data_IF_861874214773
#
_entry.id   IF_861874214773
#
_cell.length_a   1.000
_cell.length_b   1.000
_cell.length_c   1.000
_cell.angle_alpha   90.00
_cell.angle_beta   90.00
_cell.angle_gamma   90.00
#
_symmetry.space_group_name_H-M   'P 1'
#
loop_
_entity.id
_entity.type
_entity.pdbx_description
1 polymer ?
#
# COMPACT_ATOMS: atom_id res chain seq x y z
N UNK A 1 17.57 65.56 58.96
CA UNK A 1 17.14 66.81 57.88
C UNK A 1 16.39 65.64 56.71
N UNK A 2 15.36 66.12 56.10
CA UNK A 2 14.92 66.13 55.53
C UNK A 2 15.67 65.71 53.51
N UNK A 3 14.95 65.02 53.14
CA UNK A 3 13.46 64.91 52.17
C UNK A 3 13.55 64.05 51.54
N UNK A 4 12.66 63.90 50.77
CA UNK A 4 11.97 62.79 49.69
C UNK A 4 12.19 63.42 48.05
N UNK A 5 12.26 62.60 47.19
CA UNK A 5 11.86 62.96 45.60
C UNK A 5 13.22 62.84 44.73
N UNK A 6 12.78 62.85 43.64
CA UNK A 6 11.39 62.34 43.02
C UNK A 6 12.44 60.92 41.81
N UNK A 7 10.53 60.45 41.38
CA UNK A 7 11.02 59.42 40.13
C UNK A 7 10.87 60.52 38.88
N UNK A 8 11.61 60.11 38.00
CA UNK A 8 11.43 61.00 36.21
C UNK A 8 11.01 59.69 35.53
N UNK A 9 10.42 59.28 34.64
CA UNK A 9 10.47 58.95 33.61
C UNK A 9 10.42 58.89 32.61
N UNK A 10 11.85 58.55 31.52
CA UNK A 10 12.24 58.56 30.24
C UNK A 10 12.42 57.86 29.17
N UNK A 11 10.50 58.18 28.62
CA UNK A 11 10.85 57.49 27.25
C UNK A 11 11.99 57.11 27.29
N UNK A 12 11.91 55.86 25.79
CA UNK A 12 12.89 55.51 25.10
C UNK A 12 12.19 54.43 24.01
N UNK A 13 12.01 55.05 22.43
CA UNK A 13 11.77 54.89 21.61
C UNK A 13 12.60 53.67 20.99
N UNK A 14 11.75 52.33 20.53
CA UNK A 14 12.47 51.40 19.51
C UNK A 14 13.93 50.90 20.14
N UNK A 15 13.74 49.92 19.92
CA UNK A 15 14.53 48.74 18.63
C UNK A 15 14.25 46.97 19.34
N UNK A 16 13.50 45.58 19.09
CA UNK A 16 14.32 44.76 19.94
C UNK A 16 12.65 43.66 19.38
N UNK A 17 12.98 43.17 18.11
CA UNK A 17 12.66 42.00 17.58
C UNK A 17 11.31 41.33 18.53
N UNK A 18 10.14 41.69 17.59
CA UNK A 18 9.20 40.82 17.31
C UNK A 18 9.56 39.72 16.78
N UNK A 19 9.33 38.14 17.70
CA UNK A 19 9.61 37.35 17.23
C UNK A 19 8.68 36.79 16.43
N UNK A 20 8.52 37.05 14.73
CA UNK A 20 7.40 36.65 14.12
C UNK A 20 7.63 35.32 14.38
N UNK A 21 6.67 34.48 14.91
CA UNK A 21 6.56 33.02 14.78
C UNK A 21 5.87 32.82 13.70
N UNK A 22 6.50 32.56 12.46
CA UNK A 22 5.38 32.07 11.15
C UNK A 22 5.79 30.67 11.74
N UNK A 23 4.03 30.66 12.22
CA UNK A 23 3.51 28.92 12.25
C UNK A 23 3.32 28.85 10.48
N UNK A 24 4.33 28.19 10.28
CA UNK A 24 3.95 27.42 8.57
C UNK A 24 3.07 26.52 9.04
N UNK A 25 1.95 27.21 9.03
CA UNK A 25 0.67 26.46 8.87
C UNK A 25 0.73 25.78 7.01
N UNK A 26 1.29 24.70 7.04
CA UNK A 26 1.47 24.09 5.58
C UNK A 26 0.09 23.98 5.29
N UNK A 27 -0.67 24.88 4.31
CA UNK A 27 -1.50 24.82 3.27
C UNK A 27 -1.35 23.17 2.72
N UNK A 28 -1.74 22.43 3.49
CA UNK A 28 -2.11 21.29 2.81
C UNK A 28 -3.15 21.08 1.96
N UNK A 29 -3.36 21.57 0.50
CA UNK A 29 -5.13 21.66 -0.11
C UNK A 29 -5.70 20.44 -0.58
N UNK A 30 -6.23 19.96 0.08
CA UNK A 30 -7.28 18.62 -0.59
C UNK A 30 -7.11 18.81 -1.90
N UNK A 31 -7.56 17.79 -2.84
CA UNK A 31 -7.76 17.44 -4.43
C UNK A 31 -8.91 18.30 -4.35
N UNK A 32 -8.81 19.34 -5.29
CA UNK A 32 -10.26 20.36 -5.36
C UNK A 32 -11.01 19.40 -6.66
N UNK A 33 -12.21 20.13 -6.30
CA UNK A 33 -13.56 19.15 -6.04
C UNK A 33 -13.26 19.34 -8.50
N UNK A 34 -13.40 18.20 -8.97
CA UNK A 34 -13.94 18.33 -10.44
C UNK A 34 -14.24 19.52 -10.98
N UNK A 35 -13.95 19.99 -11.91
CA UNK A 35 -14.74 21.44 -13.11
C UNK A 35 -15.63 20.86 -13.33
N UNK A 36 -16.98 21.37 -14.14
CA UNK A 36 -17.85 21.05 -15.26
C UNK A 36 -16.86 21.17 -16.33
N UNK A 37 -15.70 21.90 -16.55
CA UNK A 37 -15.00 21.57 -17.95
C UNK A 37 -14.31 20.56 -17.83
N UNK A 38 -13.68 19.95 -17.00
CA UNK A 38 -12.85 18.65 -16.91
C UNK A 38 -13.94 17.11 -16.83
N UNK A 39 -15.06 17.31 -16.43
CA UNK A 39 -16.04 16.69 -17.19
C UNK A 39 -16.80 15.95 -17.92
N UNK A 40 -16.64 17.30 -18.84
CA UNK A 40 -16.83 16.86 -19.85
C UNK A 40 -16.03 16.82 -20.97
N UNK A 41 -14.59 16.81 -20.51
CA UNK A 41 -13.40 16.35 -21.66
C UNK A 41 -13.44 15.12 -20.86
N UNK A 42 -13.23 14.44 -19.68
CA UNK A 42 -13.50 12.81 -19.69
C UNK A 42 -14.76 12.27 -20.16
N UNK A 43 -15.90 12.72 -20.05
CA UNK A 43 -16.72 12.22 -20.99
C UNK A 43 -16.34 12.10 -22.43
N UNK A 44 -15.50 12.81 -23.01
CA UNK A 44 -15.36 12.90 -24.44
C UNK A 44 -14.16 12.03 -24.46
N UNK A 45 -12.91 12.15 -23.76
CA UNK A 45 -11.98 11.05 -23.77
C UNK A 45 -12.61 9.17 -23.48
N UNK A 46 -13.52 9.70 -22.50
CA UNK A 46 -14.36 8.15 -22.78
C UNK A 46 -15.37 7.43 -23.88
N UNK A 47 -15.57 8.67 -24.28
CA UNK A 47 -16.44 8.28 -25.50
C UNK A 47 -15.71 8.25 -26.83
N UNK A 48 -14.18 8.35 -26.94
CA UNK A 48 -12.97 8.46 -28.14
C UNK A 48 -11.83 7.95 -28.34
N UNK A 49 -11.64 7.42 -26.88
CA UNK A 49 -10.54 6.99 -26.61
C UNK A 49 -10.87 5.57 -25.87
N UNK A 50 -10.06 4.34 -26.34
CA UNK A 50 -9.87 2.94 -25.65
C UNK A 50 -8.99 2.87 -24.47
N UNK A 51 -10.04 2.22 -23.82
CA UNK A 51 -9.98 2.25 -21.66
C UNK A 51 -9.06 0.47 -22.08
N UNK A 52 -8.61 0.22 -23.35
CA UNK A 52 -8.45 -1.64 -23.40
C UNK A 52 -7.52 -1.88 -22.19
N UNK A 53 -6.68 -1.53 -21.75
CA UNK A 53 -5.72 -2.20 -20.72
C UNK A 53 -6.59 -1.98 -19.28
N UNK A 54 -7.19 -1.02 -18.68
CA UNK A 54 -8.13 -1.46 -18.12
C UNK A 54 -9.37 -2.43 -18.33
N UNK A 55 -9.68 -2.00 -19.20
CA UNK A 55 -10.74 -3.49 -19.03
C UNK A 55 -10.07 -4.92 -19.35
N UNK A 56 -8.90 -4.88 -19.54
CA UNK A 56 -8.51 -6.16 -18.70
C UNK A 56 -8.12 -6.47 -17.37
N UNK A 57 -8.65 -5.56 -17.03
CA UNK A 57 -8.34 -5.87 -15.10
C UNK A 57 -9.88 -6.92 -15.01
N UNK A 58 -9.23 -8.12 -14.22
CA UNK A 58 -10.84 -9.09 -13.66
C UNK A 58 -10.92 -9.73 -12.60
N UNK A 59 -9.49 -9.47 -12.20
CA UNK A 59 -9.63 -10.29 -10.54
C UNK A 59 -9.34 -9.02 -9.82
N UNK A 60 -10.33 -9.05 -8.85
CA UNK A 60 -10.24 -8.27 -7.20
C UNK A 60 -9.82 -9.13 -5.94
N UNK A 61 -8.22 -8.90 -5.36
CA UNK A 61 -8.05 -9.48 -4.25
C UNK A 61 -7.58 -8.49 -3.26
N UNK A 62 -8.26 -8.74 -2.08
CA UNK A 62 -7.49 -7.89 -1.30
C UNK A 62 -6.62 -8.99 -0.23
N UNK A 63 -5.90 -7.98 0.28
CA UNK A 63 -4.94 -8.86 1.50
C UNK A 63 -3.95 -7.74 2.41
N UNK A 64 -3.37 -7.95 2.77
CA UNK A 64 -2.60 -6.92 4.11
C UNK A 64 -0.92 -7.49 3.59
N UNK A 65 -0.16 -6.13 3.48
CA UNK A 65 0.68 -5.79 3.12
C UNK A 65 1.39 -4.87 4.71
N UNK A 66 2.38 -5.59 4.47
CA UNK A 66 3.66 -4.49 5.75
C UNK A 66 4.86 -4.13 4.95
N UNK A 67 5.40 -2.70 5.44
CA UNK A 67 6.62 -1.90 4.76
C UNK A 67 7.60 -2.51 5.21
N UNK A 68 8.42 -2.80 4.04
CA UNK A 68 10.10 -3.76 4.41
C UNK A 68 10.71 -3.58 5.69
N UNK A 69 11.12 -4.01 6.35
CA UNK A 69 11.46 -3.97 7.62
C UNK A 69 10.86 -2.83 8.43
N UNK A 70 9.41 -2.97 8.55
CA UNK A 70 8.55 -2.20 9.97
C UNK A 70 7.39 -3.21 9.51
N UNK A 71 7.34 -4.32 9.83
CA UNK A 71 6.52 -5.20 10.33
C UNK A 71 4.91 -4.79 11.00
N UNK A 72 5.16 -3.75 12.10
CA UNK A 72 4.32 -2.82 12.76
C UNK A 72 3.21 -1.79 11.79
N UNK A 73 3.86 -1.69 10.94
CA UNK A 73 3.16 -0.91 9.62
C UNK A 73 2.59 -1.40 8.99
N UNK A 74 1.17 -1.50 9.20
CA UNK A 74 0.78 -2.33 7.84
C UNK A 74 -0.26 -1.56 7.45
N UNK A 75 -0.66 -2.00 6.33
CA UNK A 75 -2.19 -1.42 5.02
C UNK A 75 -2.75 -2.44 4.99
N UNK A 76 -3.96 -2.50 4.81
CA UNK A 76 -4.86 -3.25 3.41
C UNK A 76 -4.47 -2.70 2.00
N UNK A 77 -4.29 -4.13 1.40
CA UNK A 77 -4.22 -3.44 -0.31
C UNK A 77 -5.39 -4.28 -0.78
N UNK A 78 -6.08 -3.71 -2.11
CA UNK A 78 -6.97 -4.01 -2.82
C UNK A 78 -6.37 -4.29 -4.25
N UNK A 79 -6.22 -5.14 -4.69
CA UNK A 79 -5.66 -5.60 -5.96
C UNK A 79 -6.47 -5.98 -7.29
N UNK A 80 -6.65 -4.99 -8.06
CA UNK A 80 -7.22 -4.62 -9.30
C UNK A 80 -6.11 -5.45 -10.72
N UNK A 81 -6.21 -6.87 -10.78
CA UNK A 81 -5.27 -7.89 -11.55
C UNK A 81 -5.89 -7.94 -12.86
N UNK A 82 -4.72 -8.18 -13.84
CA UNK A 82 -4.66 -8.41 -14.97
C UNK A 82 -3.58 -9.79 -15.11
N UNK A 83 -4.21 -10.70 -16.04
CA UNK A 83 -3.18 -11.49 -16.41
C UNK A 83 -2.94 -11.59 -17.55
N UNK A 84 -1.20 -11.30 -17.72
CA UNK A 84 -0.46 -10.76 -19.13
C UNK A 84 -0.39 -12.88 -19.63
N UNK A 85 -0.33 -13.46 -18.90
CA UNK A 85 -0.59 -15.13 -19.13
C UNK A 85 -0.45 -16.02 -18.11
N UNK A 86 -0.50 -17.50 -17.93
CA UNK A 86 -0.30 -18.09 -16.99
C UNK A 86 0.34 -18.21 -15.70
N UNK A 87 1.69 -17.83 -16.24
CA UNK A 87 2.96 -17.28 -15.08
C UNK A 87 2.78 -15.89 -15.06
N UNK A 88 2.28 -14.89 -15.09
CA UNK A 88 2.24 -13.48 -14.73
C UNK A 88 0.97 -12.90 -14.60
N UNK A 89 1.03 -12.55 -13.48
CA UNK A 89 -0.63 -11.17 -13.42
C UNK A 89 0.47 -9.80 -13.17
N UNK A 90 0.17 -8.86 -13.80
CA UNK A 90 -0.02 -7.57 -13.20
C UNK A 90 -1.04 -6.57 -12.57
N UNK A 91 -1.21 -6.16 -11.49
CA UNK A 91 -2.25 -5.14 -10.37
C UNK A 91 -1.83 -3.92 -9.94
N UNK A 92 -3.05 -3.08 -10.09
CA UNK A 92 -2.98 -1.67 -9.44
C UNK A 92 -3.97 -1.72 -8.57
N UNK A 93 -3.06 -1.02 -7.31
CA UNK A 93 -3.52 -1.43 -5.70
C UNK A 93 -4.25 0.07 -5.35
N UNK A 94 -5.42 -0.38 -4.60
CA UNK A 94 -6.17 0.73 -4.08
C UNK A 94 -5.99 0.51 -2.70
N UNK A 95 -6.20 2.30 -1.73
CA UNK A 95 -6.28 1.57 0.06
C UNK A 95 -7.92 1.09 0.38
N UNK A 96 -8.83 1.37 -0.74
CA UNK A 96 -9.84 0.54 -0.24
C UNK A 96 -10.47 -0.04 -1.96
N UNK A 97 -11.57 -0.38 -1.56
CA UNK A 97 -12.65 -0.69 -3.25
C UNK A 97 -13.94 0.19 -2.89
N UNK A 98 -13.37 1.45 -2.38
CA UNK A 98 -14.45 2.52 -2.65
C UNK A 98 -14.56 3.77 -3.81
N UNK A 99 -15.14 3.89 -4.43
CA UNK A 99 -15.36 5.10 -5.94
C UNK A 99 -13.87 5.75 -6.01
N UNK A 100 -13.74 6.17 -4.23
CA UNK A 100 -12.63 7.44 -4.23
C UNK A 100 -11.55 7.05 -3.11
N UNK A 101 -10.98 5.89 -3.45
CA UNK A 101 -10.10 5.51 -3.38
C UNK A 101 -8.65 5.64 -3.63
N UNK A 102 -7.66 5.67 -2.90
CA UNK A 102 -6.51 6.23 -3.59
C UNK A 102 -5.73 5.16 -4.46
N UNK A 103 -5.09 5.79 -5.37
CA UNK A 103 -4.24 4.62 -5.83
C UNK A 103 -2.73 4.88 -5.54
N UNK A 104 -2.59 3.38 -4.51
CA UNK A 104 -1.16 3.41 -3.59
C UNK A 104 -0.07 2.51 -4.04
N UNK A 105 -0.29 1.51 -5.08
CA UNK A 105 0.85 1.01 -5.88
C UNK A 105 0.98 -0.11 -7.13
N UNK A 106 1.24 -0.75 -7.33
CA UNK A 106 1.53 -1.63 -8.16
C UNK A 106 2.03 -3.04 -7.51
N UNK A 107 1.62 -4.40 -7.95
CA UNK A 107 2.33 -5.31 -7.76
C UNK A 107 2.09 -6.30 -9.18
N UNK A 108 3.62 -7.01 -9.36
CA UNK A 108 3.84 -8.29 -10.44
C UNK A 108 3.31 -9.58 -9.69
N UNK A 109 2.56 -10.54 -10.20
CA UNK A 109 2.76 -11.92 -9.52
C UNK A 109 3.07 -12.70 -10.71
N UNK A 110 4.35 -13.60 -9.93
CA UNK A 110 4.67 -14.52 -10.62
C UNK A 110 4.97 -15.69 -10.54
N UNK A 111 4.66 -17.08 -11.32
CA UNK A 111 4.89 -18.22 -10.50
C UNK A 111 5.88 -18.87 -10.23
N UNK A 112 6.13 -19.73 -9.70
CA UNK A 112 7.25 -20.29 -8.87
C UNK A 112 8.34 -20.97 -10.00
N UNK A 113 7.87 -21.09 -11.30
CA UNK A 113 8.41 -21.49 -12.16
C UNK A 113 9.41 -19.97 -12.67
N UNK A 114 8.91 -18.88 -13.01
CA UNK A 114 9.52 -17.73 -13.19
C UNK A 114 10.86 -17.31 -12.24
N UNK A 115 9.98 -17.31 -11.09
CA UNK A 115 10.38 -17.69 -9.74
C UNK A 115 11.80 -17.49 -9.71
N UNK A 116 12.03 -19.00 -9.57
CA UNK A 116 13.16 -19.49 -9.55
C UNK A 116 14.73 -19.37 -10.92
N UNK A 117 14.01 -18.32 -11.64
CA UNK A 117 14.95 -18.06 -12.97
C UNK A 117 15.40 -16.34 -12.42
N UNK A 118 15.02 -15.85 -11.63
CA UNK A 118 15.26 -14.43 -11.14
C UNK A 118 16.12 -14.77 -10.63
N UNK A 119 17.67 -13.38 -10.89
CA UNK A 119 18.55 -13.68 -10.10
C UNK A 119 18.72 -13.20 -8.47
N UNK A 120 19.55 -13.85 -7.71
CA UNK A 120 19.66 -13.83 -6.11
C UNK A 120 18.68 -12.66 -5.64
N UNK A 121 19.75 -11.25 -6.15
CA UNK A 121 19.51 -10.21 -5.92
C UNK A 121 17.75 -9.60 -6.04
N UNK A 122 17.50 -10.17 -7.37
CA UNK A 122 15.99 -9.95 -7.44
C UNK A 122 14.71 -10.39 -6.73
N UNK A 123 15.36 -11.56 -6.30
CA UNK A 123 14.32 -12.64 -5.50
C UNK A 123 14.39 -11.68 -4.30
N UNK A 124 15.08 -11.03 -3.05
CA UNK A 124 14.91 -10.11 -2.05
C UNK A 124 13.83 -9.02 -2.25
N UNK A 125 13.45 -8.75 -3.46
CA UNK A 125 12.27 -7.86 -3.44
C UNK A 125 10.74 -8.73 -3.38
N UNK A 126 10.50 -9.67 -3.50
CA UNK A 126 9.77 -10.48 -3.17
C UNK A 126 8.88 -11.33 -2.15
N UNK A 127 7.81 -11.43 -1.79
CA UNK A 127 7.45 -12.43 -1.02
C UNK A 127 6.34 -13.10 -1.56
N UNK A 128 6.10 -14.45 -0.62
CA UNK A 128 5.43 -15.25 -1.33
C UNK A 128 4.15 -15.49 -0.25
N UNK A 129 3.44 -15.99 -1.74
CA UNK A 129 1.22 -15.94 -0.94
C UNK A 129 1.26 -17.01 -0.19
N UNK A 130 1.92 -18.48 -0.33
CA UNK A 130 1.75 -19.26 0.60
C UNK A 130 0.46 -19.06 2.08
N UNK A 131 1.25 -18.48 2.55
CA UNK A 131 0.61 -18.11 3.98
C UNK A 131 -0.36 -17.07 3.79
N UNK A 132 -0.50 -16.06 2.89
CA UNK A 132 -1.70 -14.48 2.83
C UNK A 132 -3.18 -15.80 2.16
N UNK A 133 -2.80 -16.55 1.38
CA UNK A 133 -3.77 -17.92 0.78
C UNK A 133 -4.38 -18.04 1.91
N UNK A 134 -3.64 -19.39 2.66
CA UNK A 134 -3.96 -20.48 3.63
C UNK A 134 -4.25 -20.23 4.96
N UNK A 135 -4.00 -18.83 5.39
CA UNK A 135 -4.44 -18.15 6.66
C UNK A 135 -5.46 -17.69 6.63
N UNK A 136 -7.02 -17.39 5.47
CA UNK A 136 -8.00 -17.38 5.00
C UNK A 136 -7.81 -14.88 4.88
N UNK A 137 -6.73 -14.59 5.23
CA UNK A 137 -6.08 -12.89 5.01
C UNK A 137 -6.19 -13.03 2.99
N UNK A 138 -6.09 -13.42 2.61
CA UNK A 138 -6.33 -13.02 0.88
C UNK A 138 -7.60 -13.43 0.75
N UNK A 139 -8.33 -12.83 0.58
CA UNK A 139 -9.38 -12.53 0.05
C UNK A 139 -10.15 -12.46 -1.43
N UNK A 140 -10.92 -12.83 -2.16
CA UNK A 140 -11.52 -12.30 -3.47
C UNK A 140 -12.85 -11.68 -3.27
N UNK A 141 -13.18 -10.08 -3.06
CA UNK A 141 -14.07 -9.69 -2.35
C UNK A 141 -15.65 -10.16 -3.44
N UNK A 142 -16.76 -10.29 -3.08
CA UNK A 142 -17.93 -10.25 -3.54
C UNK A 142 -17.77 -11.93 -4.59
N UNK A 143 -16.74 -12.66 -4.61
CA UNK A 143 -16.81 -13.84 -5.25
C UNK A 143 -17.59 -15.13 -4.71
N UNK A 144 -18.33 -15.65 -5.61
CA UNK A 144 -18.93 -17.13 -5.01
C UNK A 144 -17.34 -18.51 -4.15
N UNK A 145 -17.73 -18.65 -2.96
CA UNK A 145 -16.56 -19.59 -2.48
C UNK A 145 -15.69 -20.12 -3.44
N UNK A 146 -17.08 -21.32 -4.01
CA UNK A 146 -15.42 -22.20 -4.95
C UNK A 146 -14.85 -21.02 -5.94
N UNK A 147 -15.25 -20.34 -6.83
CA UNK A 147 -14.62 -19.85 -7.36
C UNK A 147 -13.49 -18.93 -6.93
N UNK A 148 -13.64 -18.31 -5.74
CA UNK A 148 -12.38 -17.44 -4.55
C UNK A 148 -11.78 -18.36 -4.35
N UNK A 149 -12.10 -20.38 -3.98
CA UNK A 149 -11.30 -21.13 -4.14
C UNK A 149 -10.34 -21.73 -5.02
N UNK A 150 -10.98 -21.52 -6.16
CA UNK A 150 -9.92 -21.73 -7.67
C UNK A 150 -8.88 -20.83 -7.78
N UNK A 151 -9.50 -19.85 -7.53
CA UNK A 151 -8.34 -18.30 -7.46
C UNK A 151 -7.33 -18.45 -6.23
N UNK A 152 -7.76 -19.42 -5.55
CA UNK A 152 -6.17 -19.53 -4.61
C UNK A 152 -5.80 -20.33 -4.51
N UNK A 153 -6.20 -21.67 -5.40
CA UNK A 153 -5.45 -22.23 -5.63
C UNK A 153 -4.42 -21.83 -7.05
N UNK A 154 -4.69 -21.07 -7.74
CA UNK A 154 -3.73 -20.31 -8.73
C UNK A 154 -2.72 -19.64 -7.74
N UNK A 155 -2.87 -18.81 -6.71
CA UNK A 155 -2.33 -17.73 -6.14
C UNK A 155 -1.62 -18.27 -4.96
N UNK A 156 -1.59 -19.81 -4.79
CA UNK A 156 -1.20 -19.94 -3.17
C UNK A 156 0.46 -20.21 -3.70
N UNK A 157 1.11 -20.85 -4.82
CA UNK A 157 2.03 -21.38 -5.29
C UNK A 157 3.25 -19.65 -5.97
N UNK A 158 2.29 -19.03 -6.06
CA UNK A 158 2.98 -17.29 -6.32
C UNK A 158 3.41 -16.44 -5.34
N UNK A 159 4.61 -15.46 -5.90
CA UNK A 159 5.20 -14.70 -5.28
C UNK A 159 5.14 -12.97 -5.89
N UNK A 160 4.80 -12.21 -4.90
CA UNK A 160 4.23 -11.23 -5.41
C UNK A 160 5.73 -9.95 -5.25
N UNK A 161 5.93 -8.87 -5.84
CA UNK A 161 6.92 -7.79 -5.95
C UNK A 161 6.11 -6.72 -6.23
N UNK A 162 5.57 -6.36 -4.61
CA UNK A 162 5.01 -4.61 -4.59
C UNK A 162 5.34 -3.38 -4.10
N UNK A 163 5.29 -2.20 -4.71
CA UNK A 163 5.25 -1.25 -4.66
C UNK A 163 4.47 -0.17 -4.24
N UNK A 164 4.70 0.33 -3.10
CA UNK A 164 3.57 1.19 -2.68
C UNK A 164 4.31 2.56 -3.20
N UNK A 165 3.72 3.31 -3.85
CA UNK A 165 3.61 4.77 -3.92
C UNK A 165 3.19 5.75 -2.76
N UNK A 166 2.04 5.37 -2.33
CA UNK A 166 1.34 6.17 -1.15
C UNK A 166 1.62 5.05 0.20
N UNK A 167 1.85 6.26 0.94
CA UNK A 167 1.92 5.78 2.59
C UNK A 167 0.79 6.14 3.39
N UNK A 168 -0.11 5.71 3.13
CA UNK A 168 -1.54 6.19 3.39
C UNK A 168 -1.98 6.00 5.21
N UNK A 169 -1.01 4.96 5.87
CA UNK A 169 -1.06 5.23 7.37
C UNK A 169 -0.23 6.36 8.03
N UNK A 170 0.82 6.99 7.27
CA UNK A 170 1.00 8.62 7.31
C UNK A 170 -0.25 9.62 7.69
N UNK A 171 -1.49 9.58 6.92
CA UNK A 171 -2.43 10.47 6.53
C UNK A 171 -2.48 11.58 6.07
N UNK A 172 -1.20 11.55 5.06
CA UNK A 172 -0.56 12.65 4.00
C UNK A 172 -1.93 12.73 3.07
N UNK A 173 -1.99 14.08 2.74
CA UNK A 173 -3.47 13.87 1.90
C UNK A 173 -2.78 13.75 0.09
N UNK A 174 -1.31 13.55 0.03
CA UNK A 174 -0.38 13.60 -1.26
C UNK A 174 0.45 12.31 -1.25
N UNK A 175 0.78 11.46 -2.40
CA UNK A 175 1.70 10.47 -2.28
C UNK A 175 3.39 10.91 -2.05
N UNK A 176 3.55 11.74 -0.52
CA UNK A 176 4.79 12.04 -0.56
C UNK A 176 6.10 11.05 -0.13
N UNK A 177 6.86 11.49 -1.05
CA UNK A 177 8.42 10.24 -0.54
C UNK A 177 8.58 9.61 -1.77
N UNK A 178 9.61 8.35 -1.83
CA UNK A 178 10.00 7.56 -2.41
C UNK A 178 8.86 6.38 -2.32
N UNK A 179 8.63 5.67 -3.34
CA UNK A 179 7.95 4.22 -3.01
C UNK A 179 9.00 3.59 -2.35
N UNK A 180 8.09 2.47 -1.79
CA UNK A 180 8.55 1.96 -0.57
C UNK A 180 8.13 0.40 -0.97
N UNK A 181 8.63 -0.86 -0.57
CA UNK A 181 9.05 -2.41 -1.01
C UNK A 181 7.90 -2.60 0.31
N UNK A 182 7.00 -3.41 -0.49
CA UNK A 182 5.65 -4.11 0.84
C UNK A 182 5.90 -6.15 0.62
N UNK A 183 5.50 -6.11 1.70
CA UNK A 183 5.91 -7.42 1.83
C UNK A 183 4.55 -8.45 2.48
N UNK A 184 4.48 -9.18 1.95
CA UNK A 184 3.50 -9.96 3.06
C UNK A 184 3.72 -10.88 4.05
N UNK A 185 2.51 -11.37 5.07
CA UNK A 185 2.89 -12.31 6.04
C UNK A 185 3.32 -13.55 5.95
N UNK A 186 3.98 -14.49 6.55
CA UNK A 186 4.55 -15.57 6.50
C UNK A 186 4.04 -16.89 7.79
N UNK A 187 3.51 -15.95 8.51
CA UNK A 187 3.10 -17.08 9.85
C UNK A 187 1.86 -16.41 10.63
N UNK A 188 0.92 -16.96 11.33
CA UNK A 188 -0.21 -16.62 12.40
C UNK A 188 0.44 -15.93 13.43
N UNK A 189 -0.55 -14.66 13.35
CA UNK A 189 0.11 -13.67 14.44
C UNK A 189 1.16 -12.71 14.14
N UNK A 190 1.21 -12.42 13.08
CA UNK A 190 1.81 -11.12 12.75
C UNK A 190 0.89 -9.79 12.05
N UNK A 191 0.00 -10.45 11.52
CA UNK A 191 -0.89 -9.68 11.39
C UNK A 191 -1.66 -9.39 11.77
N UNK A 192 -1.90 -7.35 12.22
CA UNK A 192 -2.86 -7.03 12.91
C UNK A 192 -4.31 -7.28 13.21
N UNK A 193 -4.87 -7.82 14.54
CA UNK A 193 -5.71 -8.55 14.68
C UNK A 193 -7.35 -7.49 15.01
N UNK A 194 -7.17 -6.76 14.49
CA UNK A 194 -8.09 -5.77 14.87
C UNK A 194 -8.29 -4.79 12.78
N UNK A 195 -7.26 -5.15 12.20
CA UNK A 195 -7.04 -4.82 10.80
C UNK A 195 -8.47 -6.00 10.39
N UNK A 196 -7.82 -7.32 10.42
CA UNK A 196 -8.59 -8.93 10.01
C UNK A 196 -9.90 -8.88 9.82
N UNK A 197 -10.00 -8.27 11.74
CA UNK A 197 -11.44 -8.33 12.20
C UNK A 197 -12.30 -6.97 11.08
N UNK A 198 -11.69 -6.01 10.96
CA UNK A 198 -12.47 -4.60 10.48
C UNK A 198 -12.82 -5.43 8.98
N UNK A 199 -11.78 -6.09 8.22
CA UNK A 199 -12.25 -6.15 7.07
C UNK A 199 -12.82 -7.44 7.10
N UNK A 200 -13.15 -8.30 7.64
CA UNK A 200 -13.58 -9.24 7.65
C UNK A 200 -15.02 -8.86 8.43
N UNK A 201 -15.54 -7.43 9.13
CA UNK A 201 -16.99 -6.99 9.36
C UNK A 201 -17.49 -6.36 8.48
N UNK A 202 -16.38 -6.18 7.48
CA UNK A 202 -16.98 -4.95 6.08
C UNK A 202 -17.09 -6.02 5.06
N UNK A 203 -17.10 -7.12 5.03
CA UNK A 203 -17.27 -7.81 3.96
C UNK A 203 -18.50 -9.39 4.58
N UNK A 204 -18.89 -9.34 5.52
CA UNK A 204 -18.97 -10.27 6.29
C UNK A 204 -18.94 -11.90 5.97
N UNK A 205 -17.34 -12.04 6.21
CA UNK A 205 -16.98 -13.27 6.12
C UNK A 205 -16.03 -13.60 7.42
N UNK A 206 -15.45 -14.76 7.14
CA UNK A 206 -14.45 -14.94 8.03
C UNK A 206 -13.16 -15.69 7.92
N UNK A 207 -11.89 -14.58 8.44
CA UNK A 207 -10.33 -15.52 7.96
C UNK A 207 -10.24 -17.13 8.40
N UNK A 208 -10.30 -17.17 9.40
CA UNK A 208 -10.52 -18.56 10.39
C UNK A 208 -11.20 -19.59 9.65
N UNK A 209 -12.64 -19.39 9.24
CA UNK A 209 -13.57 -20.19 8.24
C UNK A 209 -12.67 -20.38 6.81
N UNK A 210 -12.45 -19.30 6.29
CA UNK A 210 -11.66 -19.15 4.89
C UNK A 210 -10.16 -20.23 5.31
N UNK A 211 -9.41 -20.38 6.06
CA UNK A 211 -8.34 -20.67 6.50
C UNK A 211 -8.91 -22.28 6.43
N UNK A 212 -9.94 -22.90 7.50
CA UNK A 212 -10.35 -23.96 7.62
C UNK A 212 -10.97 -24.41 6.48
N UNK A 213 -11.64 -23.95 5.19
CA UNK A 213 -12.26 -24.23 4.22
C UNK A 213 -10.70 -24.03 2.92
N UNK A 214 -9.68 -23.94 3.12
CA UNK A 214 -8.59 -24.04 2.52
C UNK A 214 -7.64 -24.93 3.00
N UNK A 215 -7.98 -25.78 4.05
CA UNK A 215 -6.80 -26.81 4.52
C UNK A 215 -6.42 -27.64 3.25
N UNK A 216 -7.17 -28.02 2.44
CA UNK A 216 -6.82 -29.13 1.41
C UNK A 216 -6.38 -28.35 0.27
N UNK A 217 -5.90 -27.36 -0.13
CA UNK A 217 -5.18 -26.15 -0.91
C UNK A 217 -3.56 -26.83 -0.33
N UNK A 218 -2.61 -27.58 -1.71
CA UNK A 218 -1.95 -27.61 -1.42
C UNK A 218 -0.75 -26.74 -1.05
N UNK A 219 -0.55 -26.69 0.05
CA UNK A 219 0.90 -25.27 0.40
C UNK A 219 2.02 -26.05 -0.13
N UNK A 220 2.88 -25.06 -1.46
CA UNK A 220 3.56 -25.85 -2.01
C UNK A 220 5.23 -24.87 -0.98
N UNK A 221 6.40 -25.61 -0.90
CA UNK A 221 7.74 -25.20 -0.39
C UNK A 221 7.86 -23.39 -0.78
N UNK A 222 8.36 -22.57 -0.18
CA UNK A 222 8.63 -21.44 -0.68
C UNK A 222 10.51 -21.97 -0.96
N UNK A 223 10.03 -21.17 -2.18
CA UNK A 223 11.50 -20.77 -3.05
C UNK A 223 12.59 -19.86 -1.95
N UNK A 224 13.64 -20.75 -2.04
CA UNK A 224 14.86 -19.87 -1.43
C UNK A 224 14.97 -18.31 -2.19
N UNK A 225 15.47 -17.66 -1.65
CA UNK A 225 15.31 -15.82 -1.80
C UNK A 225 14.30 -14.85 -1.60
N UNK A 226 13.12 -15.33 -1.65
CA UNK A 226 11.86 -14.87 -1.12
C UNK A 226 11.82 -14.90 0.17
N UNK A 227 11.24 -13.82 0.56
CA UNK A 227 10.79 -13.30 2.02
C UNK A 227 11.82 -12.67 2.68
N UNK A 228 13.00 -12.47 2.30
CA UNK A 228 14.00 -12.13 2.33
C UNK A 228 14.23 -11.54 4.23
N UNK A 229 13.68 -10.95 4.38
CA UNK A 229 13.30 -9.90 5.69
C UNK A 229 13.57 -11.13 6.78
N UNK A 230 12.93 -12.37 6.71
CA UNK A 230 12.81 -13.47 7.61
C UNK A 230 14.16 -13.51 8.50
N UNK A 231 15.04 -13.90 7.67
CA UNK A 231 16.60 -13.77 7.57
C UNK A 231 17.30 -12.66 8.19
N UNK A 232 16.41 -11.41 8.76
CA UNK A 232 16.83 -10.37 8.82
C UNK A 232 17.54 -9.45 8.05
N UNK A 233 17.22 -9.55 6.83
CA UNK A 233 17.47 -8.55 5.46
C UNK A 233 16.50 -8.24 5.11
N UNK A 234 16.10 -6.83 5.18
CA UNK A 234 15.08 -5.60 4.39
C UNK A 234 15.88 -5.23 3.63
N UNK A 235 15.01 -5.00 2.44
CA UNK A 235 15.23 -3.91 1.19
C UNK A 235 14.33 -2.66 1.35
N UNK A 236 15.36 -1.48 1.64
CA UNK A 236 14.76 -0.63 1.48
C UNK A 236 15.21 0.47 0.28
N UNK A 237 14.62 1.69 -0.50
CA UNK A 237 14.76 2.31 -1.77
C UNK A 237 15.90 3.24 -1.09
N UNK A 238 16.51 4.15 -1.55
CA UNK A 238 17.02 5.74 -0.80
C UNK A 238 16.98 6.60 -2.50
N UNK A 239 16.67 7.72 -1.92
CA UNK A 239 16.51 8.59 -2.62
C UNK A 239 17.85 8.91 -2.34
N UNK A 240 18.59 9.34 -3.75
CA UNK A 240 20.07 9.70 -4.31
C UNK A 240 20.08 10.84 -4.88
N UNK A 241 20.50 12.33 -4.78
CA UNK A 241 20.40 13.53 -6.07
C UNK A 241 22.13 12.85 -6.72
N UNK A 242 21.39 12.96 -8.26
CA UNK A 242 22.26 12.79 -9.10
C UNK A 242 22.52 13.93 -10.08
N UNK A 243 23.84 14.31 -10.40
CA UNK A 243 23.75 15.22 -11.57
C UNK A 243 23.20 14.56 -12.53
N UNK A 244 22.42 15.89 -13.73
CA UNK A 244 21.56 15.63 -14.87
C UNK A 244 22.56 16.31 -15.89
N UNK A 245 22.66 15.33 -16.61
CA UNK A 245 23.49 15.04 -17.73
C UNK A 245 22.63 15.58 -19.26
#
# INVERSE_FOLDING_TARGET
>A
MKSFYPIIPGICTLAGATVLLLAQAGCERKPEAKSAKTKVLEAGAEALQSEAPLDSIHAHVCGFHFYSGEMGRQVIAHHYCSHLGEDMMQCVIYDSDKKDAKLIGIEYIISAKLFATLPEDEKKLWHSHVHEVKSGQLIAPRLPEAAEKELMEELVGTYGKTWHTWQVDRGDQLPLGIPQLMMGFTADGQANPSMVSARDQGYGISSEERKGKRADIPAPGVAPGADAWRQGRAVKLQAVDVEAK
#
